data_IF_339118811993
#
_entry.id   IF_339118811993
#
_cell.length_a   1.000
_cell.length_b   1.000
_cell.length_c   1.000
_cell.angle_alpha   90.00
_cell.angle_beta   90.00
_cell.angle_gamma   90.00
#
_symmetry.space_group_name_H-M   'P 1'
#
loop_
_entity.id
_entity.type
_entity.pdbx_description
1 polymer ?
#
# COMPACT_ATOMS: atom_id res chain seq x y z
N UNK A 1 -20.51 -21.40 -23.23
CA UNK A 1 -19.13 -20.54 -22.63
C UNK A 1 -19.34 -19.40 -22.97
N UNK A 2 -19.91 -18.74 -21.52
CA UNK A 2 -20.25 -17.68 -21.85
C UNK A 2 -19.19 -16.89 -21.10
N UNK A 3 -19.11 -15.49 -22.35
CA UNK A 3 -18.19 -14.77 -22.64
C UNK A 3 -16.89 -14.31 -21.55
N UNK A 4 -15.96 -14.98 -21.62
CA UNK A 4 -14.82 -14.33 -20.76
C UNK A 4 -14.23 -12.74 -20.72
N UNK A 5 -15.11 -12.33 -22.27
CA UNK A 5 -14.57 -10.84 -21.81
C UNK A 5 -15.50 -10.31 -21.20
N UNK A 6 -16.54 -10.77 -20.74
CA UNK A 6 -17.46 -10.00 -19.70
C UNK A 6 -16.86 -9.62 -18.33
N UNK A 7 -15.61 -9.94 -18.14
CA UNK A 7 -14.73 -9.84 -16.63
C UNK A 7 -13.80 -8.62 -16.35
N UNK A 8 -14.25 -8.19 -17.60
CA UNK A 8 -13.22 -6.73 -17.41
C UNK A 8 -13.53 -5.75 -17.30
N UNK A 9 -13.14 -4.87 -16.40
CA UNK A 9 -13.32 -4.08 -15.63
C UNK A 9 -14.69 -3.75 -14.53
N UNK A 10 -14.71 -5.26 -14.37
CA UNK A 10 -15.87 -5.68 -13.37
C UNK A 10 -15.06 -5.91 -11.76
N UNK A 11 -15.92 -5.31 -10.93
CA UNK A 11 -15.49 -4.52 -10.03
C UNK A 11 -15.37 -5.67 -8.59
N UNK A 12 -14.77 -5.83 -8.16
CA UNK A 12 -14.38 -7.17 -6.78
C UNK A 12 -14.02 -6.18 -5.66
N UNK A 13 -14.49 -6.90 -4.71
CA UNK A 13 -14.24 -6.78 -2.96
C UNK A 13 -13.59 -8.29 -2.37
N UNK A 14 -12.62 -7.60 -2.23
CA UNK A 14 -11.53 -8.64 -2.09
C UNK A 14 -10.92 -8.47 -0.95
N UNK A 15 -10.48 -9.37 -0.17
CA UNK A 15 -9.63 -9.57 1.07
C UNK A 15 -9.39 -7.83 1.91
N UNK A 16 -10.91 -7.02 1.65
CA UNK A 16 -11.74 -5.95 2.16
C UNK A 16 -11.14 -4.84 1.70
N UNK A 17 -10.68 -5.26 0.04
CA UNK A 17 -10.57 -3.54 -0.76
C UNK A 17 -11.59 -4.22 -1.83
N UNK A 18 -11.29 -3.04 -2.59
CA UNK A 18 -12.08 -3.21 -4.05
C UNK A 18 -11.13 -2.88 -5.10
N UNK A 19 -11.02 -3.80 -6.10
CA UNK A 19 -10.42 -3.82 -7.05
C UNK A 19 -11.02 -3.87 -8.16
N UNK A 20 -10.82 -3.56 -9.72
CA UNK A 20 -11.06 -3.71 -10.65
C UNK A 20 -10.36 -4.76 -11.68
N UNK A 21 -11.06 -5.69 -12.40
CA UNK A 21 -10.27 -6.70 -13.32
C UNK A 21 -9.98 -5.67 -14.46
N UNK A 22 -8.14 -6.08 -15.14
CA UNK A 22 -8.06 -5.63 -16.72
C UNK A 22 -7.45 -6.32 -17.39
N UNK A 23 -7.00 -7.86 -16.59
CA UNK A 23 -6.60 -8.51 -17.79
C UNK A 23 -6.79 -10.06 -16.61
N UNK A 24 -6.57 -11.11 -18.09
CA UNK A 24 -7.07 -12.31 -17.45
C UNK A 24 -5.99 -13.34 -17.68
N UNK A 25 -5.48 -14.05 -17.02
CA UNK A 25 -3.78 -14.72 -17.65
C UNK A 25 -4.27 -15.56 -18.91
N UNK A 26 -3.44 -16.05 -19.43
CA UNK A 26 -3.33 -16.61 -20.67
C UNK A 26 -4.31 -18.03 -20.86
N UNK A 27 -4.15 -18.59 -19.81
CA UNK A 27 -5.14 -19.94 -19.69
C UNK A 27 -6.52 -19.65 -18.79
N UNK A 28 -6.63 -18.47 -18.59
CA UNK A 28 -7.91 -18.15 -17.81
C UNK A 28 -8.22 -18.76 -16.44
N UNK A 29 -7.13 -18.68 -15.80
CA UNK A 29 -7.11 -19.95 -14.51
C UNK A 29 -7.01 -18.71 -13.64
N UNK A 30 -7.29 -16.94 -13.65
CA UNK A 30 -7.52 -15.90 -13.14
C UNK A 30 -7.84 -14.73 -13.24
N UNK A 31 -7.51 -13.56 -12.54
CA UNK A 31 -7.17 -12.47 -13.35
C UNK A 31 -6.49 -11.42 -12.95
N UNK A 32 -6.21 -10.35 -13.04
CA UNK A 32 -5.37 -9.44 -12.62
C UNK A 32 -5.90 -8.51 -12.14
N UNK A 33 -6.25 -7.86 -11.50
CA UNK A 33 -6.88 -6.34 -10.82
C UNK A 33 -5.74 -5.31 -10.32
N UNK A 34 -6.46 -4.51 -10.49
CA UNK A 34 -5.25 -3.25 -10.00
C UNK A 34 -6.15 -2.81 -8.33
N UNK A 35 -5.99 -1.95 -7.72
CA UNK A 35 -6.51 -1.66 -6.36
C UNK A 35 -7.40 -0.35 -6.80
N UNK A 36 -8.77 0.14 -6.69
CA UNK A 36 -9.80 0.92 -6.50
C UNK A 36 -10.30 0.45 -7.98
N UNK A 37 -11.08 1.38 -8.69
CA UNK A 37 -11.64 2.07 -9.67
C UNK A 37 -11.52 2.12 -10.84
N UNK A 38 -12.22 1.60 -11.57
CA UNK A 38 -11.80 2.26 -12.80
C UNK A 38 -12.59 3.73 -12.91
N UNK A 39 -11.95 4.71 -13.39
CA UNK A 39 -12.98 5.86 -13.87
C UNK A 39 -13.59 5.42 -15.14
N UNK A 40 -14.54 6.16 -15.21
CA UNK A 40 -15.43 5.89 -16.04
C UNK A 40 -15.17 6.65 -17.48
N UNK A 41 -16.12 6.52 -18.41
CA UNK A 41 -15.92 6.87 -20.35
C UNK A 41 -15.24 8.26 -20.55
N UNK A 42 -15.39 9.10 -19.68
CA UNK A 42 -14.20 10.26 -20.02
C UNK A 42 -12.91 10.30 -19.78
N UNK A 43 -12.69 9.32 -18.96
CA UNK A 43 -11.55 8.83 -18.19
C UNK A 43 -10.38 8.42 -19.49
N UNK A 44 -9.18 9.34 -19.60
CA UNK A 44 -8.30 9.37 -20.54
C UNK A 44 -7.46 8.23 -19.82
N UNK A 45 -7.21 6.66 -20.55
CA UNK A 45 -6.19 6.13 -19.51
C UNK A 45 -4.73 6.81 -19.84
N UNK A 46 -4.28 7.29 -18.98
CA UNK A 46 -2.72 7.78 -18.72
C UNK A 46 -2.04 6.47 -19.00
N UNK A 47 -1.10 5.79 -19.50
CA UNK A 47 -0.23 4.89 -19.52
C UNK A 47 0.94 5.04 -18.45
N UNK A 48 1.10 6.13 -18.14
CA UNK A 48 1.92 6.52 -17.35
C UNK A 48 1.33 6.75 -16.18
N UNK A 49 0.00 6.06 -15.42
CA UNK A 49 -0.25 5.97 -14.07
C UNK A 49 0.15 4.44 -13.48
N UNK A 50 1.36 4.78 -13.36
CA UNK A 50 2.41 3.51 -12.65
C UNK A 50 1.88 3.45 -11.65
N UNK A 51 0.74 4.09 -11.02
CA UNK A 51 0.19 4.01 -9.33
C UNK A 51 -0.95 2.81 -8.70
N UNK A 52 -0.48 1.45 -9.06
CA UNK A 52 -1.71 0.59 -9.56
C UNK A 52 -1.08 -0.66 -8.27
N UNK A 53 -1.58 -0.56 -7.27
CA UNK A 53 -1.57 -2.18 -6.71
C UNK A 53 -2.12 -3.55 -7.15
N UNK A 54 -1.19 -4.03 -7.81
CA UNK A 54 -1.83 -5.28 -8.89
C UNK A 54 -1.57 -6.52 -8.22
N UNK A 55 -3.01 -7.04 -8.33
CA UNK A 55 -3.13 -8.48 -7.71
C UNK A 55 -3.24 -10.16 -8.55
N UNK A 56 -3.04 -10.84 -8.48
CA UNK A 56 -3.59 -12.20 -9.64
C UNK A 56 -4.48 -12.38 -8.04
N UNK A 57 -5.56 -13.05 -9.02
CA UNK A 57 -6.68 -13.63 -7.77
C UNK A 57 -7.11 -14.59 -8.63
N UNK A 58 -7.23 -15.62 -8.31
CA UNK A 58 -7.58 -17.09 -8.64
C UNK A 58 -9.06 -16.80 -9.68
N UNK A 59 -9.50 -17.72 -10.49
CA UNK A 59 -10.86 -17.57 -11.16
C UNK A 59 -11.92 -17.46 -9.95
N UNK A 60 -12.05 -19.05 -9.39
CA UNK A 60 -13.13 -19.06 -8.41
C UNK A 60 -12.88 -18.03 -7.68
N UNK A 61 -11.88 -17.33 -6.79
CA UNK A 61 -11.81 -16.30 -5.66
C UNK A 61 -12.49 -15.34 -6.31
N UNK A 62 -12.32 -15.09 -7.54
CA UNK A 62 -12.51 -13.67 -8.53
C UNK A 62 -14.00 -13.77 -8.71
N UNK A 63 -14.69 -14.66 -9.23
CA UNK A 63 -16.13 -14.70 -9.64
C UNK A 63 -17.28 -14.51 -8.01
N UNK A 64 -16.50 -15.37 -6.91
CA UNK A 64 -17.35 -14.93 -5.58
C UNK A 64 -17.34 -13.83 -5.43
N UNK A 65 -16.08 -12.80 -5.94
CA UNK A 65 -15.97 -11.52 -5.20
C UNK A 65 -16.48 -10.20 -5.83
N UNK A 66 -17.20 -10.72 -7.52
CA UNK A 66 -17.89 -9.59 -8.33
C UNK A 66 -18.64 -8.73 -7.59
N UNK A 67 -18.81 -8.05 -7.57
CA UNK A 67 -19.98 -6.98 -7.19
C UNK A 67 -20.50 -6.39 -8.07
N UNK A 68 -22.12 -6.15 -7.48
CA UNK A 68 -22.98 -5.31 -8.59
C UNK A 68 -22.19 -3.79 -8.20
N UNK A 69 -22.70 -3.04 -9.13
CA UNK A 69 -22.96 -1.58 -9.52
C UNK A 69 -23.09 -0.83 -8.17
N UNK A 70 -24.49 -1.30 -7.60
CA UNK A 70 -24.87 -0.70 -6.73
C UNK A 70 -24.27 -1.00 -5.47
N UNK A 71 -22.86 -1.89 -5.33
CA UNK A 71 -22.50 -2.14 -3.70
C UNK A 71 -21.34 -1.51 -3.25
N UNK A 72 -20.87 -1.00 -5.23
CA UNK A 72 -19.62 -0.36 -5.10
C UNK A 72 -19.44 0.20 -3.68
N UNK A 73 -20.26 1.64 -3.60
CA UNK A 73 -20.80 2.69 -3.08
C UNK A 73 -20.29 2.04 -1.53
N UNK A 74 -21.04 1.22 -0.62
CA UNK A 74 -21.06 0.64 0.22
C UNK A 74 -19.34 -0.03 0.71
N UNK A 75 -18.96 -0.94 0.02
CA UNK A 75 -17.75 -1.43 -0.03
C UNK A 75 -16.75 -0.42 -0.02
N UNK A 76 -16.71 0.59 -0.86
CA UNK A 76 -15.78 1.64 -0.82
C UNK A 76 -15.96 2.39 0.62
N UNK A 77 -17.25 2.81 1.41
CA UNK A 77 -17.00 2.92 2.37
C UNK A 77 -16.83 1.90 3.59
N UNK A 78 -16.93 0.80 3.32
CA UNK A 78 -15.84 -0.07 3.93
C UNK A 78 -14.92 -0.33 4.31
N UNK A 79 -14.15 0.06 3.11
CA UNK A 79 -12.56 0.28 3.26
C UNK A 79 -11.91 1.21 3.50
N UNK A 80 -12.86 2.80 3.85
CA UNK A 80 -12.44 3.77 4.01
C UNK A 80 -12.21 3.38 5.99
N UNK A 81 -13.79 2.91 6.56
CA UNK A 81 -13.79 2.22 7.50
C UNK A 81 -12.29 1.83 8.35
N UNK A 82 -12.13 0.53 7.51
CA UNK A 82 -11.23 0.20 7.71
C UNK A 82 -9.33 0.89 7.80
N UNK A 83 -9.14 1.87 6.68
CA UNK A 83 -8.13 2.68 6.67
C UNK A 83 -8.34 3.55 7.83
N UNK A 84 -9.65 3.58 8.60
CA UNK A 84 -9.47 4.56 9.77
C UNK A 84 -9.19 4.12 11.11
N UNK A 85 -9.21 2.37 11.18
CA UNK A 85 -9.03 1.53 12.65
C UNK A 85 -7.21 2.52 12.58
N UNK A 86 -7.40 1.91 13.78
CA UNK A 86 -6.05 2.07 14.73
C UNK A 86 -5.60 1.00 14.61
N UNK A 87 -3.90 0.88 14.29
CA UNK A 87 -3.47 -0.75 14.88
C UNK A 87 -3.83 -1.35 16.02
N UNK A 88 -3.58 -2.13 16.63
CA UNK A 88 -4.25 -2.83 17.46
C UNK A 88 -2.99 -3.87 18.15
N UNK A 89 -2.50 -3.67 19.46
CA UNK A 89 -1.75 -4.65 19.70
C UNK A 89 -1.51 -6.48 19.11
N UNK A 90 -2.96 -6.42 18.62
CA UNK A 90 -3.46 -7.63 18.36
C UNK A 90 -2.88 -7.84 16.90
N UNK A 91 -3.00 -6.87 16.34
CA UNK A 91 -2.90 -7.40 14.88
C UNK A 91 -1.32 -7.27 14.37
N UNK A 92 -0.93 -6.34 15.39
CA UNK A 92 0.82 -6.13 15.27
C UNK A 92 1.42 -7.10 15.28
N UNK A 93 0.88 -7.96 16.92
CA UNK A 93 1.62 -9.24 16.71
C UNK A 93 1.04 -10.04 15.70
N UNK A 94 -0.14 -10.38 15.44
CA UNK A 94 -0.72 -10.89 14.38
C UNK A 94 0.56 -11.45 12.74
N UNK A 95 0.89 -9.46 12.94
CA UNK A 95 1.35 -9.13 11.70
C UNK A 95 3.02 -9.36 11.85
N UNK A 96 3.59 -9.20 13.03
CA UNK A 96 4.94 -9.31 13.12
C UNK A 96 5.27 -10.75 13.30
N UNK A 97 4.17 -11.50 13.69
CA UNK A 97 4.45 -13.03 13.74
C UNK A 97 4.28 -14.18 12.14
N UNK A 98 3.44 -13.47 11.40
CA UNK A 98 3.57 -13.82 10.00
C UNK A 98 4.70 -13.25 9.17
N UNK A 99 5.10 -12.06 9.49
CA UNK A 99 6.50 -11.20 8.69
C UNK A 99 7.71 -12.34 9.15
N UNK A 100 7.73 -12.39 10.41
CA UNK A 100 9.13 -13.31 11.10
C UNK A 100 9.24 -14.71 11.30
N UNK A 101 7.80 -15.56 11.03
CA UNK A 101 7.62 -16.61 11.54
C UNK A 101 8.14 -17.26 12.80
N UNK A 102 7.75 -16.02 13.71
CA UNK A 102 7.76 -16.94 15.02
C UNK A 102 6.57 -16.93 15.55
N UNK A 103 6.16 -17.42 16.73
CA UNK A 103 4.85 -17.86 17.51
C UNK A 103 4.15 -16.16 17.75
N UNK A 104 2.66 -16.49 17.23
CA UNK A 104 1.93 -15.09 17.86
C UNK A 104 2.44 -15.30 19.91
N UNK A 105 2.52 -16.45 20.26
CA UNK A 105 2.99 -15.98 21.90
C UNK A 105 4.41 -15.34 22.02
N UNK A 106 5.09 -16.00 21.52
CA UNK A 106 6.76 -15.19 21.40
C UNK A 106 6.90 -13.51 21.11
N UNK A 107 6.37 -13.44 20.07
CA UNK A 107 5.88 -11.58 19.59
C UNK A 107 5.16 -11.35 20.58
N UNK A 108 4.17 -11.86 21.27
CA UNK A 108 2.91 -10.81 22.45
C UNK A 108 3.76 -10.90 23.55
N UNK A 109 4.58 -11.73 23.93
CA UNK A 109 5.64 -11.67 24.51
C UNK A 109 6.50 -10.32 25.32
N UNK A 110 7.16 -9.91 23.60
CA UNK A 110 8.59 -9.07 23.23
C UNK A 110 7.80 -8.21 22.86
N UNK A 111 6.40 -7.86 22.33
CA UNK A 111 5.91 -6.47 21.87
C UNK A 111 5.71 -5.65 23.02
N UNK A 112 6.39 -4.19 22.56
CA UNK A 112 5.93 -3.22 23.59
C UNK A 112 5.62 -2.09 22.67
N UNK A 113 4.66 -1.35 23.33
CA UNK A 113 3.30 -0.11 22.94
C UNK A 113 4.50 0.86 23.24
N UNK A 114 4.71 1.82 22.06
CA UNK A 114 5.07 3.16 21.68
C UNK A 114 3.98 3.89 21.11
N UNK A 115 4.82 5.38 21.64
CA UNK A 115 3.39 6.67 21.34
C UNK A 115 2.67 6.39 19.80
N UNK A 116 2.79 6.33 19.04
CA UNK A 116 2.25 5.54 17.69
C UNK A 116 2.46 4.15 17.36
N UNK A 117 3.25 3.15 17.86
CA UNK A 117 3.26 2.20 16.95
C UNK A 117 3.60 1.19 17.96
N UNK A 118 4.36 -0.24 17.48
CA UNK A 118 4.85 -0.99 18.58
C UNK A 118 6.19 -1.46 18.00
N UNK A 119 7.09 -1.81 18.92
CA UNK A 119 8.10 -2.36 18.54
C UNK A 119 8.35 -3.82 19.17
N UNK A 120 9.28 -4.19 18.31
CA UNK A 120 9.91 -5.90 18.64
C UNK A 120 11.21 -5.71 18.63
N UNK A 121 11.98 -6.61 19.88
CA UNK A 121 13.77 -6.95 19.33
C UNK A 121 13.69 -8.40 19.41
N UNK A 122 14.28 -9.19 18.28
CA UNK A 122 14.03 -10.43 18.18
C UNK A 122 15.61 -10.68 17.72
N UNK A 123 16.68 -11.20 18.74
CA UNK A 123 17.93 -11.08 18.85
C UNK A 123 18.50 -9.96 18.63
N UNK A 124 19.01 -9.63 17.04
CA UNK A 124 20.01 -8.88 16.67
C UNK A 124 19.18 -7.59 15.94
N UNK A 125 17.61 -8.19 15.38
CA UNK A 125 16.97 -6.96 15.13
C UNK A 125 16.14 -6.27 15.87
N UNK A 126 15.90 -5.28 15.61
CA UNK A 126 14.59 -4.25 16.13
C UNK A 126 14.00 -3.57 15.16
N UNK A 127 12.66 -4.53 15.29
CA UNK A 127 11.27 -4.00 14.37
C UNK A 127 10.53 -3.08 14.74
N UNK A 128 10.09 -1.58 14.23
CA UNK A 128 9.21 -0.58 15.02
C UNK A 128 8.01 -0.76 13.74
N UNK A 129 6.80 -0.99 14.43
CA UNK A 129 5.61 -1.02 13.44
C UNK A 129 4.41 0.33 14.15
N UNK A 130 4.31 1.15 12.80
CA UNK A 130 3.71 2.10 13.29
C UNK A 130 1.95 2.07 12.11
N UNK A 131 1.08 2.89 11.79
CA UNK A 131 0.15 2.73 11.23
C UNK A 131 0.03 4.57 10.90
N UNK A 132 0.21 5.02 8.91
CA UNK A 132 -0.58 6.27 9.04
C UNK A 132 -1.22 6.17 7.64
N UNK A 133 -2.00 6.83 7.28
CA UNK A 133 -2.60 6.84 6.04
C UNK A 133 -3.00 5.63 5.62
N UNK A 134 -3.89 4.49 6.10
CA UNK A 134 -3.89 3.22 6.02
C UNK A 134 -2.95 2.76 5.37
N UNK A 135 -1.63 2.87 5.68
CA UNK A 135 -0.69 1.55 5.96
C UNK A 135 -0.19 1.21 6.78
N UNK A 136 0.59 0.03 6.78
CA UNK A 136 1.82 -0.01 7.97
C UNK A 136 2.94 0.50 7.89
N UNK A 137 3.73 0.87 8.19
CA UNK A 137 5.09 1.21 8.10
C UNK A 137 6.17 -0.13 8.93
N UNK A 138 6.57 -0.44 8.79
CA UNK A 138 7.56 -1.01 9.25
C UNK A 138 9.06 -0.84 9.01
N UNK A 139 9.50 -0.07 9.69
CA UNK A 139 11.61 -0.22 9.79
C UNK A 139 12.22 -1.46 10.54
N UNK A 140 13.08 -1.91 10.25
CA UNK A 140 14.04 -2.96 10.95
C UNK A 140 15.06 -2.36 10.43
N UNK A 141 15.69 -2.19 12.16
CA UNK A 141 16.89 -1.79 12.53
C UNK A 141 17.79 -3.01 12.64
N UNK A 142 19.45 -2.85 11.77
CA UNK A 142 20.40 -3.92 12.29
C UNK A 142 21.63 -3.34 11.48
N UNK A 143 22.34 -3.08 13.03
CA UNK A 143 23.47 -2.20 13.44
C UNK A 143 23.76 -1.25 12.89
N UNK A 144 23.14 -0.20 13.13
CA UNK A 144 22.86 1.10 13.11
C UNK A 144 22.41 1.64 11.39
N UNK A 145 21.96 0.19 10.54
CA UNK A 145 21.30 0.35 9.30
C UNK A 145 19.58 0.11 9.22
N UNK A 146 18.67 1.07 9.32
CA UNK A 146 17.63 1.25 9.42
C UNK A 146 17.22 1.09 7.65
N UNK A 147 15.94 0.50 7.58
CA UNK A 147 15.55 0.07 6.10
C UNK A 147 13.73 -0.05 6.19
N UNK A 148 12.91 0.79 5.70
CA UNK A 148 11.79 0.72 5.77
C UNK A 148 11.06 0.19 4.48
N UNK A 149 9.84 -0.68 4.93
CA UNK A 149 8.75 -1.30 4.23
C UNK A 149 7.45 -0.95 4.39
N UNK A 150 6.90 -0.41 3.57
CA UNK A 150 5.64 -0.20 3.79
C UNK A 150 4.17 -1.72 3.05
N UNK A 151 3.48 -1.64 3.71
CA UNK A 151 2.26 -2.62 3.68
C UNK A 151 0.93 -2.11 3.51
N UNK A 152 -0.25 -2.41 2.89
CA UNK A 152 -1.38 -2.76 2.92
C UNK A 152 -2.07 -3.06 4.05
N UNK A 153 -2.40 -1.71 5.04
CA UNK A 153 -2.74 -2.34 6.24
C UNK A 153 -4.18 -3.51 6.56
N UNK A 154 -4.81 -3.66 5.79
CA UNK A 154 -5.70 -4.98 5.66
C UNK A 154 -4.96 -5.95 4.69
N UNK A 155 -4.70 -6.10 3.77
CA UNK A 155 -4.08 -7.03 2.87
C UNK A 155 -2.79 -7.96 3.50
N UNK A 156 -1.73 -6.30 4.27
CA UNK A 156 -0.46 -7.01 4.57
C UNK A 156 0.41 -7.20 3.37
N UNK A 157 0.17 -7.31 2.22
CA UNK A 157 0.94 -6.80 0.78
C UNK A 157 1.84 -5.75 0.99
N UNK A 158 3.33 -5.82 0.63
CA UNK A 158 3.51 -4.97 0.32
C UNK A 158 3.39 -3.58 -0.56
N UNK A 159 3.00 -2.81 -0.27
CA UNK A 159 2.52 -1.30 -1.22
C UNK A 159 3.98 -0.94 -1.39
N UNK A 160 4.87 -1.35 -2.64
CA UNK A 160 5.80 -0.46 -3.55
C UNK A 160 5.81 0.41 -4.26
N UNK A 161 4.49 1.10 -4.67
CA UNK A 161 3.89 1.96 -5.31
C UNK A 161 4.04 3.56 -4.22
N UNK A 162 3.42 2.77 -3.11
CA UNK A 162 3.58 4.24 -2.03
C UNK A 162 4.83 4.36 -1.61
N UNK A 163 5.77 3.28 -1.57
CA UNK A 163 7.46 3.34 -1.48
C UNK A 163 7.79 4.69 -2.57
N UNK A 164 7.80 4.30 -3.44
CA UNK A 164 7.98 4.61 -4.53
C UNK A 164 8.02 6.01 -4.54
N UNK A 165 6.31 6.29 -4.64
CA UNK A 165 5.50 7.67 -4.25
C UNK A 165 6.67 8.28 -3.68
N UNK A 166 6.94 8.04 -2.39
CA UNK A 166 7.45 8.73 -1.24
C UNK A 166 8.90 8.96 -1.47
N UNK A 167 9.50 8.27 -2.13
CA UNK A 167 10.75 8.61 -2.69
C UNK A 167 11.10 9.71 -3.78
N UNK A 168 9.97 9.82 -4.55
CA UNK A 168 10.11 10.51 -5.73
C UNK A 168 9.47 11.87 -5.25
N UNK A 169 8.61 12.05 -4.54
CA UNK A 169 8.49 13.07 -3.49
C UNK A 169 8.95 13.91 -3.22
N UNK A 170 10.18 13.46 -2.09
CA UNK A 170 11.43 13.49 -1.29
C UNK A 170 12.28 14.11 -2.23
N UNK A 171 12.54 13.11 -3.32
CA UNK A 171 13.75 13.61 -4.12
C UNK A 171 12.94 15.24 -5.08
N UNK A 172 11.89 15.48 -5.10
CA UNK A 172 11.69 17.05 -5.63
C UNK A 172 11.59 17.41 -5.04
N UNK A 173 10.90 17.67 -3.22
CA UNK A 173 11.22 18.47 -2.19
C UNK A 173 12.51 18.89 -2.09
N UNK A 174 13.68 17.92 -2.30
CA UNK A 174 15.21 17.89 -2.14
C UNK A 174 15.58 19.01 -2.95
N UNK A 175 15.00 18.63 -4.14
CA UNK A 175 15.84 19.47 -5.71
C UNK A 175 15.17 20.63 -5.32
N UNK A 176 13.97 21.01 -5.23
CA UNK A 176 13.51 22.44 -5.15
C UNK A 176 14.43 22.99 -3.75
N UNK A 177 14.17 22.56 -2.48
CA UNK A 177 15.65 22.97 -1.52
C UNK A 177 16.75 23.47 -2.24
N UNK A 178 17.35 22.29 -3.12
CA UNK A 178 18.48 23.15 -3.71
C UNK A 178 18.43 24.36 -4.62
N UNK A 179 17.70 24.01 -5.37
CA UNK A 179 16.94 25.30 -6.05
C UNK A 179 16.45 26.70 -5.41
N UNK A 180 15.96 26.51 -4.06
CA UNK A 180 16.56 27.86 -3.55
C UNK A 180 17.00 28.14 -2.79
N UNK A 181 18.06 27.45 -2.42
CA UNK A 181 19.04 27.89 -1.75
C UNK A 181 20.53 27.99 -2.89
N UNK A 182 20.52 27.85 -4.29
CA UNK A 182 20.67 28.16 -5.38
C UNK A 182 20.84 29.43 -5.37
N UNK A 183 19.35 29.84 -5.62
CA UNK A 183 18.61 31.52 -5.70
C UNK A 183 19.33 32.25 -4.43
N UNK A 184 19.10 31.44 -3.34
CA UNK A 184 19.29 32.37 -2.24
C UNK A 184 21.07 33.00 -2.68
N UNK A 185 21.81 32.07 -2.81
CA UNK A 185 23.11 32.22 -2.65
C UNK A 185 23.57 33.07 -4.19
N UNK A 186 22.88 32.94 -5.16
CA UNK A 186 23.14 33.61 -6.83
C UNK A 186 22.27 34.71 -7.43
N UNK A 187 21.45 35.23 -6.69
CA UNK A 187 20.48 36.47 -6.13
C UNK A 187 20.90 37.01 -5.37
N UNK A 188 22.41 37.00 -4.98
CA UNK A 188 23.14 38.10 -4.26
C UNK A 188 24.41 38.66 -5.32
N UNK A 189 23.95 39.43 -6.24
CA UNK A 189 24.49 40.50 -6.49
C UNK A 189 25.11 40.61 -8.22
N UNK A 190 24.07 40.58 -9.13
CA UNK A 190 24.27 40.95 -10.09
C UNK A 190 23.44 42.04 -10.77
N UNK A 191 22.48 42.44 -9.85
CA UNK A 191 21.59 43.62 -10.23
C UNK A 191 21.94 45.18 -10.04
N UNK A 192 23.10 45.64 -9.40
CA UNK A 192 23.82 46.66 -9.06
C UNK A 192 24.88 47.16 -9.38
N UNK A 193 25.29 47.72 -10.71
CA UNK A 193 25.95 48.69 -11.10
C UNK A 193 26.03 48.62 -12.82
#
# INVERSE_FOLDING_TARGET
MDNIEVLYDKVLYYKGRVWTIYALDGNHHGVFAFQGLKPYASFKYEPDRHDKNISYIKMEEALECIIDEEKIGECVHLERKADAKKLSKKMAVDFLAKLTGHTVGKINGEIEEQHNGFMVVLGQVRYDLWKMDGRLHLHHNMHGTTTGTTFDFITWKVDTNYEDKQRRQSQREEKELIVEEYKHYHDCKCDET
#
